data_IF_893467109271
#
_entry.id   IF_893467109271
#
_cell.length_a   1.000
_cell.length_b   1.000
_cell.length_c   1.000
_cell.angle_alpha   90.00
_cell.angle_beta   90.00
_cell.angle_gamma   90.00
#
_symmetry.space_group_name_H-M   'P 1'
#
loop_
_entity.id
_entity.type
_entity.pdbx_description
1 polymer ?
#
# COMPACT_ATOMS: atom_id res chain seq x y z
N UNK A 1 9.41 -3.98 -6.48
CA UNK A 1 8.42 -5.38 -5.80
C UNK A 1 7.06 -5.15 -6.63
N UNK A 2 6.60 -6.52 -7.18
CA UNK A 2 5.39 -6.87 -8.17
C UNK A 2 4.42 -7.53 -6.99
N UNK A 3 3.21 -7.55 -7.75
CA UNK A 3 1.63 -8.27 -6.79
C UNK A 3 2.58 -9.19 -5.76
N UNK A 4 2.66 -9.71 -6.75
CA UNK A 4 3.09 -11.45 -6.15
C UNK A 4 3.95 -11.34 -5.01
N UNK A 5 4.96 -10.55 -5.11
CA UNK A 5 6.18 -10.30 -4.07
C UNK A 5 5.32 -9.66 -2.93
N UNK A 6 4.87 -8.74 -3.12
CA UNK A 6 3.94 -7.96 -2.19
C UNK A 6 3.05 -8.59 -1.42
N UNK A 7 1.98 -9.09 -2.46
CA UNK A 7 0.94 -10.34 -1.19
C UNK A 7 1.90 -11.43 -0.66
N UNK A 8 2.99 -12.04 -0.95
CA UNK A 8 3.30 -12.73 -0.18
C UNK A 8 4.16 -12.31 1.26
N UNK A 9 4.91 -10.49 1.18
CA UNK A 9 4.96 -9.97 2.56
C UNK A 9 4.03 -9.45 3.24
N UNK A 10 3.24 -9.09 2.38
CA UNK A 10 1.95 -8.33 3.35
C UNK A 10 0.52 -9.27 3.28
N UNK A 11 0.14 -9.71 4.31
CA UNK A 11 -1.59 -9.91 4.52
C UNK A 11 -2.17 -8.85 3.84
N UNK A 12 -3.70 -9.38 3.60
CA UNK A 12 -4.53 -8.30 3.56
C UNK A 12 -4.89 -8.04 5.43
N UNK A 13 -5.51 -6.86 5.18
CA UNK A 13 -5.41 -6.24 6.89
C UNK A 13 -3.67 -5.72 7.29
N UNK A 14 -2.56 -5.79 6.75
CA UNK A 14 -1.24 -5.19 6.80
C UNK A 14 -2.07 -3.30 6.94
N UNK A 15 -1.14 -2.78 7.71
CA UNK A 15 -1.25 -1.26 8.00
C UNK A 15 0.23 -0.51 7.26
N UNK A 16 -0.11 0.66 7.04
CA UNK A 16 0.54 1.38 5.88
C UNK A 16 0.73 2.62 6.18
N UNK A 17 1.67 3.83 5.90
CA UNK A 17 1.28 5.50 5.90
C UNK A 17 1.56 5.29 4.37
N UNK A 18 0.10 5.99 3.87
CA UNK A 18 -0.17 6.22 2.50
C UNK A 18 0.44 7.62 2.39
N UNK A 19 1.46 7.61 1.83
CA UNK A 19 2.70 9.12 1.46
C UNK A 19 2.44 9.09 0.02
N UNK A 20 1.14 9.71 -0.78
CA UNK A 20 1.66 9.85 -1.94
C UNK A 20 2.71 10.80 -2.96
N UNK A 21 3.32 11.81 -1.78
CA UNK A 21 4.60 12.24 -2.20
C UNK A 21 5.87 12.08 -1.19
N UNK A 22 6.96 11.48 -1.82
CA UNK A 22 7.95 11.16 -0.60
C UNK A 22 8.36 11.94 -0.04
N UNK A 23 8.54 13.86 -0.64
CA UNK A 23 9.24 14.60 0.47
C UNK A 23 8.20 14.96 1.38
N UNK A 24 7.39 14.86 1.28
CA UNK A 24 6.20 15.19 2.58
C UNK A 24 6.16 14.03 3.79
N UNK A 25 6.44 14.52 4.77
CA UNK A 25 6.70 13.38 5.84
C UNK A 25 5.26 13.13 6.59
N UNK A 26 4.91 11.79 6.68
CA UNK A 26 3.69 11.41 7.35
C UNK A 26 2.73 11.24 6.32
N UNK A 27 1.76 10.89 6.81
CA UNK A 27 0.52 10.29 6.34
C UNK A 27 -0.76 9.81 6.95
N UNK A 28 -1.97 9.60 6.15
CA UNK A 28 -2.87 8.23 7.01
C UNK A 28 -2.70 7.12 6.88
N UNK A 29 -2.69 6.70 8.11
CA UNK A 29 -2.38 5.32 8.57
C UNK A 29 -3.75 4.42 7.91
N UNK A 30 -3.50 3.67 6.53
CA UNK A 30 -4.40 2.77 5.65
C UNK A 30 -4.02 1.51 6.13
N UNK A 31 -5.20 0.56 6.00
CA UNK A 31 -4.90 -1.07 6.07
C UNK A 31 -5.37 -1.08 4.28
N UNK A 32 -4.91 -2.25 4.18
CA UNK A 32 -4.94 -3.25 3.31
C UNK A 32 -6.16 -3.74 3.20
N UNK A 33 -7.22 -3.86 2.24
CA UNK A 33 -8.51 -4.65 2.16
C UNK A 33 -8.77 -5.74 1.19
N UNK A 34 -7.68 -5.78 0.32
CA UNK A 34 -7.76 -6.92 -0.89
C UNK A 34 -6.11 -7.19 -1.27
N UNK A 35 -6.38 -7.72 -2.35
CA UNK A 35 -5.06 -8.31 -2.96
C UNK A 35 -4.06 -7.36 -3.64
N UNK A 36 -2.93 -6.63 -3.26
CA UNK A 36 -2.33 -6.24 -5.04
C UNK A 36 -2.67 -7.00 -6.01
N UNK A 37 -2.58 -6.63 -7.60
CA UNK A 37 -2.72 -6.43 -8.45
C UNK A 37 -1.81 -5.86 -9.34
N UNK A 38 -1.28 -6.40 -10.31
CA UNK A 38 -0.26 -5.70 -11.28
C UNK A 38 -1.03 -5.48 -12.44
N UNK A 39 -1.01 -4.05 -12.57
CA UNK A 39 -1.39 -3.17 -14.03
C UNK A 39 -0.58 -2.99 -14.94
N UNK A 40 -0.64 -1.96 -16.24
CA UNK A 40 0.51 -1.63 -16.68
C UNK A 40 0.95 -0.32 -16.45
N UNK A 41 -0.11 0.47 -15.45
CA UNK A 41 1.12 1.97 -14.54
C UNK A 41 1.72 1.06 -13.41
N UNK A 42 1.38 -0.08 -12.86
CA UNK A 42 2.61 -0.42 -11.90
C UNK A 42 1.86 -1.36 -10.79
N UNK A 43 1.94 -1.23 -9.93
CA UNK A 43 0.87 -2.60 -9.07
C UNK A 43 -0.03 -1.85 -7.81
N UNK A 44 -0.95 -1.68 -7.79
CA UNK A 44 -2.15 -0.99 -7.18
C UNK A 44 -2.39 -2.06 -6.05
N UNK A 45 -2.76 -1.69 -4.96
CA UNK A 45 -3.87 -2.28 -3.87
C UNK A 45 -4.99 -1.56 -3.39
N UNK A 46 -5.94 -2.03 -2.94
CA UNK A 46 -7.14 -1.57 -2.52
C UNK A 46 -6.56 -1.22 -0.92
N UNK A 47 -7.47 -0.23 -0.41
CA UNK A 47 -6.63 0.04 1.03
C UNK A 47 -8.49 0.51 1.43
N UNK A 48 -8.30 0.86 3.03
CA UNK A 48 -9.81 0.93 3.75
C UNK A 48 -10.12 2.60 3.54
N UNK A 49 -8.96 3.59 3.40
CA UNK A 49 -9.46 5.10 2.96
C UNK A 49 -9.65 5.30 1.82
N UNK A 50 -9.89 6.15 1.46
CA UNK A 50 -9.97 7.33 0.36
C UNK A 50 -8.01 7.52 -0.07
N UNK A 51 -7.70 7.46 -1.49
CA UNK A 51 -9.04 6.93 -2.96
C UNK A 51 -8.76 5.69 -2.97
N UNK A 52 -9.18 4.74 -1.93
CA UNK A 52 -9.32 3.22 -2.10
C UNK A 52 -8.49 2.74 -2.72
N UNK A 53 -8.05 2.60 -3.76
CA UNK A 53 -6.99 2.29 -4.52
C UNK A 53 -5.94 3.31 -4.94
N UNK A 54 -4.13 2.40 -4.05
CA UNK A 54 -3.11 2.96 -4.42
C UNK A 54 -1.86 2.03 -4.72
N UNK A 55 -1.29 2.90 -5.37
CA UNK A 55 0.28 2.11 -5.64
C UNK A 55 1.04 2.00 -4.69
N UNK A 56 1.40 0.63 -4.63
CA UNK A 56 2.19 0.05 -3.35
C UNK A 56 3.55 0.89 -3.45
N UNK A 57 3.89 1.89 -4.44
CA UNK A 57 5.32 2.92 -3.96
C UNK A 57 4.92 3.98 -3.55
N UNK A 58 3.90 4.21 -3.14
CA UNK A 58 3.19 5.20 -1.90
C UNK A 58 2.53 4.63 -0.79
N UNK A 59 2.75 3.67 -0.54
CA UNK A 59 2.79 2.97 0.62
C UNK A 59 4.19 2.46 1.71
N UNK A 60 4.21 3.10 2.60
CA UNK A 60 5.10 2.79 3.70
C UNK A 60 4.80 1.65 4.43
N UNK A 61 5.87 0.85 4.55
CA UNK A 61 5.05 -0.40 5.74
C UNK A 61 5.19 0.64 7.33
N UNK A 62 4.11 0.70 8.12
CA UNK A 62 3.99 0.84 9.44
C UNK A 62 4.61 -0.20 9.58
N UNK A 63 6.11 -0.18 10.27
CA UNK A 63 6.94 -1.19 11.33
C UNK A 63 6.05 -1.42 12.85
N UNK A 64 5.95 -2.44 13.11
CA UNK A 64 5.48 -2.88 14.71
C UNK A 64 6.86 -3.06 14.95
N UNK A 65 7.19 -1.85 16.17
CA UNK A 65 7.83 -1.94 17.18
C UNK A 65 8.19 -3.54 18.05
#
# INVERSE_FOLDING_TARGET
>A
MNAKEFNRKYKVGSCFIHQPHRALRGGPVVSTVGKANDFKCGVIVEINLEPYFVRINTLIPAIPF
#
